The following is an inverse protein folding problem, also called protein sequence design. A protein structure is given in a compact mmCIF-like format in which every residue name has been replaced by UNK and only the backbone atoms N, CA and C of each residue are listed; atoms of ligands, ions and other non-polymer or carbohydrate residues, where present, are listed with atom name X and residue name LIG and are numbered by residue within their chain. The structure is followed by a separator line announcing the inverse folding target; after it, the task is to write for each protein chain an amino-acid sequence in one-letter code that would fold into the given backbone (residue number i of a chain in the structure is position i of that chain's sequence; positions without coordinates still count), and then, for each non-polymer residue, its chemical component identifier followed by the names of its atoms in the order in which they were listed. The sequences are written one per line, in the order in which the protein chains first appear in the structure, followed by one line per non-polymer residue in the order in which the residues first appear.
data_IF_682814410287
#
_entry.id   IF_682814410287
#
_cell.length_a   1.000
_cell.length_b   1.000
_cell.length_c   1.000
_cell.angle_alpha   90.00
_cell.angle_beta   90.00
_cell.angle_gamma   90.00
#
_symmetry.space_group_name_H-M   'P 1'
#
loop_
_entity.id
_entity.type
_entity.pdbx_description
1 polymer ?
#
# COMPACT_ATOMS: atom_id res chain seq x y z
N UNK A 1 53.05 35.68 89.83
CA UNK A 1 53.06 36.71 88.48
C UNK A 1 53.68 35.84 87.01
N UNK A 2 55.06 35.46 87.45
CA UNK A 2 55.51 35.03 85.92
C UNK A 2 55.47 33.51 85.51
N UNK A 3 54.95 33.31 85.96
CA UNK A 3 54.31 31.86 85.64
C UNK A 3 52.78 31.43 84.95
N UNK A 4 52.29 32.70 85.13
CA UNK A 4 50.94 32.91 84.38
C UNK A 4 51.37 33.68 83.24
N UNK A 5 52.24 34.53 82.47
CA UNK A 5 52.65 35.11 81.40
C UNK A 5 53.49 34.28 80.66
N UNK A 6 54.17 33.50 81.37
CA UNK A 6 54.92 31.79 80.30
C UNK A 6 53.71 31.49 79.93
N UNK A 7 52.37 30.88 80.54
CA UNK A 7 51.12 29.94 80.37
C UNK A 7 50.40 30.96 79.41
N UNK A 8 50.61 32.23 79.82
CA UNK A 8 49.74 32.48 77.91
C UNK A 8 50.38 32.89 76.84
N UNK A 9 51.81 33.33 77.29
CA UNK A 9 52.75 32.92 75.72
C UNK A 9 52.77 31.33 75.21
N UNK A 10 52.19 30.60 75.57
CA UNK A 10 52.73 29.17 75.60
C UNK A 10 51.41 29.00 75.10
N UNK A 11 50.28 29.23 75.54
CA UNK A 11 48.58 29.14 74.38
C UNK A 11 49.04 29.91 73.48
N UNK A 12 49.19 31.04 73.25
CA UNK A 12 49.51 31.89 72.28
C UNK A 12 50.00 31.46 71.05
N UNK A 13 51.31 31.02 70.75
CA UNK A 13 52.35 30.22 70.59
C UNK A 13 51.49 28.83 69.69
N UNK A 14 50.88 27.81 71.00
CA UNK A 14 50.30 26.93 70.46
C UNK A 14 48.71 27.25 69.20
N UNK A 15 48.15 28.01 69.38
CA UNK A 15 47.20 28.40 68.64
C UNK A 15 47.72 29.05 67.21
N UNK A 16 48.81 29.64 67.25
CA UNK A 16 49.64 30.13 65.71
C UNK A 16 49.87 28.92 65.36
N UNK A 17 50.42 27.97 66.27
CA UNK A 17 51.22 26.90 65.23
C UNK A 17 49.51 25.66 64.80
N UNK A 18 48.70 25.81 65.37
CA UNK A 18 47.34 25.31 65.19
C UNK A 18 46.84 25.93 63.80
N UNK A 19 46.86 27.77 63.77
CA UNK A 19 46.57 28.21 62.78
C UNK A 19 47.38 27.77 61.26
N UNK A 20 48.35 27.79 61.38
CA UNK A 20 49.48 27.51 60.69
C UNK A 20 49.21 25.95 60.13
N UNK A 21 48.83 24.96 60.84
CA UNK A 21 49.11 23.74 60.69
C UNK A 21 47.31 23.50 59.69
N UNK A 22 46.55 24.00 60.16
CA UNK A 22 45.35 23.65 59.25
C UNK A 22 45.53 24.80 58.15
N UNK A 23 45.82 25.95 58.00
CA UNK A 23 46.43 26.38 56.66
C UNK A 23 47.15 25.48 55.85
N UNK A 24 47.81 24.29 56.30
CA UNK A 24 49.02 23.76 55.41
C UNK A 24 47.90 22.26 54.82
N UNK A 25 47.25 22.08 56.14
CA UNK A 25 46.58 21.12 55.58
C UNK A 25 45.77 21.88 54.73
N UNK A 26 44.63 22.89 54.51
CA UNK A 26 43.76 22.95 53.42
C UNK A 26 44.71 23.27 51.98
N UNK A 27 46.06 24.07 51.97
CA UNK A 27 47.13 23.59 50.96
C UNK A 27 47.02 22.64 50.16
N UNK A 28 47.47 21.88 50.97
CA UNK A 28 48.00 20.47 50.73
C UNK A 28 46.64 19.87 49.99
N UNK A 29 45.28 20.13 50.62
CA UNK A 29 44.35 18.99 50.02
C UNK A 29 43.89 20.04 48.93
N UNK A 30 44.49 21.01 48.76
CA UNK A 30 43.93 21.65 46.90
C UNK A 30 45.03 21.50 46.25
N UNK A 31 46.26 20.98 46.69
CA UNK A 31 47.04 20.45 45.95
C UNK A 31 47.11 19.03 45.72
N UNK A 32 46.51 18.31 46.55
CA UNK A 32 46.33 16.91 46.05
C UNK A 32 44.82 16.92 44.80
N UNK A 33 44.35 17.99 45.20
CA UNK A 33 42.91 18.15 44.26
C UNK A 33 43.23 18.78 42.94
N UNK A 34 44.29 19.50 42.97
CA UNK A 34 45.13 20.01 41.61
C UNK A 34 45.21 18.83 40.68
N UNK A 35 46.22 17.99 41.40
CA UNK A 35 47.15 16.49 41.15
C UNK A 35 45.41 15.76 40.13
N UNK A 36 44.43 15.76 41.15
CA UNK A 36 43.99 14.87 40.98
C UNK A 36 42.97 14.82 39.41
N UNK A 37 42.70 16.66 39.18
CA UNK A 37 42.18 17.08 38.50
C UNK A 37 43.13 16.68 36.60
N UNK A 38 44.62 16.90 37.29
CA UNK A 38 45.66 17.33 36.00
C UNK A 38 45.69 15.46 35.71
N UNK A 39 45.36 14.62 36.59
CA UNK A 39 45.70 13.38 36.56
C UNK A 39 44.46 12.86 35.04
N UNK A 40 43.21 13.29 35.62
CA UNK A 40 41.96 12.96 34.93
C UNK A 40 42.38 13.48 33.64
N UNK A 41 42.83 15.01 34.03
CA UNK A 41 42.75 15.37 32.07
C UNK A 41 44.17 14.53 31.32
N UNK A 42 45.24 14.40 32.24
CA UNK A 42 46.11 13.35 31.10
C UNK A 42 45.74 12.22 30.49
N UNK A 43 44.48 11.33 31.07
CA UNK A 43 44.13 10.12 30.83
C UNK A 43 43.06 10.29 29.52
N UNK A 44 42.25 11.34 29.33
CA UNK A 44 41.60 12.29 28.25
C UNK A 44 42.57 12.42 26.67
N UNK A 45 43.51 13.18 27.24
CA UNK A 45 44.27 13.38 26.20
C UNK A 45 44.50 12.16 25.09
N UNK A 46 45.03 11.31 25.48
CA UNK A 46 45.12 10.08 24.47
C UNK A 46 43.64 9.77 23.86
N UNK A 47 42.70 9.74 24.57
CA UNK A 47 41.24 9.39 23.67
C UNK A 47 41.11 11.28 22.75
N UNK A 48 41.52 12.00 22.96
CA UNK A 48 41.59 12.81 21.68
C UNK A 48 42.43 13.04 20.59
N UNK A 49 43.50 12.33 20.82
CA UNK A 49 44.34 11.97 19.60
C UNK A 49 43.83 10.65 18.81
N UNK A 50 43.09 10.41 19.39
CA UNK A 50 42.70 9.22 18.17
C UNK A 50 41.38 10.10 17.75
N UNK A 51 40.73 10.91 18.09
CA UNK A 51 39.36 11.33 17.80
C UNK A 51 39.74 11.74 16.06
N UNK A 52 40.75 13.17 16.60
CA UNK A 52 41.33 13.82 14.90
C UNK A 52 41.99 12.71 14.17
N UNK A 53 42.57 11.56 14.76
CA UNK A 53 43.36 10.64 13.51
C UNK A 53 42.01 9.86 12.93
N UNK A 54 40.76 9.63 13.58
CA UNK A 54 39.72 8.88 12.84
C UNK A 54 39.58 10.07 12.17
N UNK A 55 38.52 11.25 12.77
CA UNK A 55 38.38 12.04 12.01
C UNK A 55 38.92 12.71 10.49
N UNK A 56 40.36 12.99 10.71
CA UNK A 56 41.34 12.91 9.36
C UNK A 56 41.62 11.40 8.12
N UNK A 57 41.12 10.47 9.07
CA UNK A 57 41.53 9.14 8.12
C UNK A 57 40.05 9.17 7.16
N UNK A 58 39.03 9.41 7.83
CA UNK A 58 37.42 9.29 7.36
C UNK A 58 37.59 10.46 6.28
N UNK A 59 38.38 11.40 6.37
CA UNK A 59 37.53 12.71 5.44
C UNK A 59 38.86 12.47 4.65
N UNK A 60 40.28 11.75 4.68
CA UNK A 60 41.23 11.59 3.56
C UNK A 60 40.29 10.25 2.47
N UNK A 61 39.51 8.86 3.56
CA UNK A 61 38.65 8.34 2.31
C UNK A 61 37.97 9.13 1.50
N UNK A 62 37.32 9.73 2.34
CA UNK A 62 36.04 10.45 2.07
C UNK A 62 36.54 11.47 -0.04
N UNK A 63 37.92 12.17 0.42
CA UNK A 63 38.03 12.56 -0.76
C UNK A 63 38.47 11.81 -1.59
N UNK A 64 39.21 11.16 -1.44
CA UNK A 64 40.09 9.89 -2.47
C UNK A 64 38.80 9.71 -3.49
N UNK A 65 37.65 8.99 -2.37
CA UNK A 65 36.56 8.44 -3.45
C UNK A 65 35.66 9.83 -4.00
N UNK A 66 36.13 11.14 -3.80
CA UNK A 66 35.46 12.28 -4.49
C UNK A 66 36.86 12.55 -5.69
N UNK A 67 37.99 12.34 -5.70
CA UNK A 67 38.90 12.32 -6.58
C UNK A 67 38.66 11.35 -8.14
N UNK A 68 38.13 10.19 -7.48
CA UNK A 68 37.92 8.79 -7.69
C UNK A 68 36.46 9.27 -9.09
N UNK A 69 35.51 9.97 -8.27
CA UNK A 69 34.21 10.44 -9.01
C UNK A 69 34.75 11.69 -10.20
N UNK A 70 35.38 12.35 -9.65
CA UNK A 70 35.82 13.12 -10.21
C UNK A 70 36.53 12.87 -11.52
N UNK A 71 37.45 11.90 -11.37
CA UNK A 71 38.35 11.44 -12.60
C UNK A 71 36.75 11.12 -13.47
N UNK A 72 36.50 9.55 -12.76
CA UNK A 72 35.34 8.83 -13.82
C UNK A 72 34.39 10.29 -14.82
N UNK A 73 33.88 11.26 -14.50
CA UNK A 73 32.83 11.81 -14.69
C UNK A 73 33.73 12.85 -15.59
N UNK A 74 35.14 12.92 -15.63
CA UNK A 74 35.71 14.00 -16.12
C UNK A 74 35.81 12.72 -17.65
N UNK A 75 36.39 11.07 -17.04
CA UNK A 75 36.29 10.69 -18.43
C UNK A 75 35.42 10.29 -19.49
N UNK A 76 33.90 10.29 -18.69
CA UNK A 76 32.78 10.20 -19.41
C UNK A 76 32.18 11.79 -20.47
N UNK A 77 32.71 12.38 -19.43
CA UNK A 77 32.46 13.89 -20.39
C UNK A 77 33.94 14.13 -21.99
N UNK A 78 34.66 13.39 -21.57
CA UNK A 78 35.78 13.27 -22.43
C UNK A 78 35.27 12.73 -23.49
N UNK A 79 34.68 11.31 -23.32
CA UNK A 79 34.28 10.16 -24.05
C UNK A 79 32.84 11.17 -24.50
N UNK A 80 31.99 11.23 -23.68
CA UNK A 80 30.88 11.94 -24.70
C UNK A 80 31.29 13.02 -26.43
N UNK A 81 32.38 14.07 -25.61
CA UNK A 81 33.17 15.11 -26.62
C UNK A 81 33.89 13.97 -27.98
N UNK A 82 34.35 13.28 -27.48
CA UNK A 82 35.27 12.03 -28.56
C UNK A 82 34.10 11.50 -29.55
N UNK A 83 33.09 10.59 -28.63
CA UNK A 83 31.77 10.42 -29.47
C UNK A 83 31.26 11.80 -30.50
N UNK A 84 30.96 12.59 -29.92
CA UNK A 84 30.66 14.14 -30.54
C UNK A 84 31.65 14.19 -31.88
N UNK A 85 32.72 14.17 -31.83
CA UNK A 85 34.02 14.70 -32.65
C UNK A 85 34.28 13.68 -33.91
N UNK A 86 33.80 12.30 -33.43
CA UNK A 86 33.71 11.44 -34.52
C UNK A 86 32.18 11.55 -35.17
N UNK A 87 31.61 11.65 -34.44
CA UNK A 87 30.17 12.03 -35.08
C UNK A 87 30.26 13.44 -35.99
N UNK A 88 31.31 14.06 -35.94
CA UNK A 88 30.91 14.92 -37.12
C UNK A 88 30.36 16.70 -35.93
N UNK A 89 29.84 16.49 -35.43
CA UNK A 89 28.82 17.23 -34.45
C UNK A 89 29.94 18.01 -33.38
N UNK A 90 29.61 19.12 -33.27
CA UNK A 90 30.14 20.19 -32.22
C UNK A 90 29.27 20.55 -30.70
N UNK A 91 30.01 21.01 -29.70
CA UNK A 91 28.70 20.91 -28.81
C UNK A 91 27.84 22.25 -29.22
N UNK A 92 28.14 23.23 -30.06
CA UNK A 92 27.10 24.24 -30.66
C UNK A 92 25.34 23.77 -31.33
N UNK A 93 26.49 22.76 -31.94
CA UNK A 93 25.49 21.58 -32.86
C UNK A 93 24.29 21.00 -31.96
N UNK A 94 24.77 20.86 -30.65
CA UNK A 94 23.67 20.31 -29.60
C UNK A 94 22.87 21.58 -28.91
N UNK A 95 22.90 22.47 -28.82
CA UNK A 95 22.27 23.65 -29.20
C UNK A 95 21.70 24.28 -29.84
N UNK A 96 21.83 24.10 -30.79
CA UNK A 96 20.86 24.15 -32.19
C UNK A 96 19.64 22.91 -31.81
N UNK A 97 18.81 23.59 -31.24
CA UNK A 97 17.07 22.91 -31.65
C UNK A 97 17.14 21.97 -33.20
N UNK A 98 17.83 22.78 -33.99
CA UNK A 98 17.83 22.41 -35.90
C UNK A 98 18.68 20.64 -35.93
N UNK A 99 19.28 20.66 -35.09
CA UNK A 99 19.92 19.09 -35.35
C UNK A 99 18.76 18.10 -34.90
N UNK A 100 17.48 18.05 -34.99
CA UNK A 100 16.53 17.25 -35.56
C UNK A 100 16.68 17.12 -36.97
N UNK A 101 17.79 17.53 -37.83
CA UNK A 101 18.23 17.46 -38.97
C UNK A 101 18.67 16.61 -39.57
N UNK A 102 18.93 15.36 -38.71
CA UNK A 102 19.36 13.97 -38.93
C UNK A 102 17.55 13.16 -39.81
N UNK A 103 16.43 13.84 -39.05
CA UNK A 103 15.29 13.62 -39.57
C UNK A 103 15.36 14.32 -41.27
N UNK A 104 16.09 13.24 -42.22
CA UNK A 104 15.67 13.50 -43.56
C UNK A 104 14.48 13.88 -43.67
N UNK A 105 13.75 14.64 -44.77
CA UNK A 105 12.59 14.60 -45.02
C UNK A 105 11.63 13.65 -45.61
N UNK A 106 12.72 12.60 -45.63
CA UNK A 106 12.14 11.46 -46.32
C UNK A 106 11.69 10.64 -45.15
N UNK A 107 12.41 10.51 -44.09
CA UNK A 107 12.34 9.67 -42.98
C UNK A 107 10.72 10.62 -42.19
N UNK A 108 10.76 11.77 -41.94
CA UNK A 108 9.53 12.35 -41.65
C UNK A 108 8.32 11.91 -42.57
N UNK A 109 8.46 11.98 -43.76
CA UNK A 109 7.60 11.58 -44.79
C UNK A 109 6.77 10.23 -44.31
N UNK A 110 7.92 9.09 -44.26
CA UNK A 110 7.82 7.80 -43.88
C UNK A 110 7.19 7.67 -42.59
N UNK A 111 7.34 8.19 -41.79
CA UNK A 111 6.79 8.28 -40.00
C UNK A 111 5.63 9.24 -40.36
N UNK A 112 5.02 9.92 -40.98
CA UNK A 112 3.92 10.39 -40.93
C UNK A 112 2.65 9.56 -41.70
N UNK A 113 3.40 8.88 -42.77
CA UNK A 113 2.92 7.53 -43.61
C UNK A 113 2.23 6.52 -42.74
N UNK A 114 3.06 6.36 -42.10
CA UNK A 114 2.75 5.05 -40.94
C UNK A 114 2.49 5.25 -40.29
N UNK A 115 2.27 6.30 -38.99
CA UNK A 115 1.69 7.14 -38.37
C UNK A 115 0.17 6.97 -38.55
N UNK A 116 -0.41 7.34 -40.12
CA UNK A 116 -1.61 7.89 -40.56
C UNK A 116 -1.95 6.48 -40.90
N UNK A 117 -1.29 5.39 -41.24
CA UNK A 117 -1.74 4.34 -41.35
C UNK A 117 -2.57 3.31 -40.20
N UNK A 118 -1.25 3.43 -39.46
CA UNK A 118 -1.37 2.86 -37.84
C UNK A 118 -2.89 3.26 -37.10
N UNK A 119 -2.96 4.32 -37.41
CA UNK A 119 -4.31 5.27 -36.85
C UNK A 119 -5.07 5.44 -37.26
N UNK A 120 -5.38 4.91 -39.12
CA UNK A 120 -6.42 3.94 -39.83
C UNK A 120 -6.89 2.62 -39.21
N UNK A 121 -5.76 2.04 -38.66
CA UNK A 121 -5.92 0.93 -38.58
C UNK A 121 -6.23 0.49 -36.78
N UNK A 122 -6.04 1.33 -36.34
CA UNK A 122 -6.45 1.28 -35.00
C UNK A 122 -8.09 1.78 -34.93
N UNK A 123 -8.23 3.07 -35.59
CA UNK A 123 -9.66 3.11 -35.87
C UNK A 123 -10.90 1.88 -35.89
N UNK A 124 -10.12 1.48 -37.57
CA UNK A 124 -10.84 0.00 -37.82
C UNK A 124 -10.84 -0.87 -36.86
N UNK A 125 -10.03 -1.20 -35.77
CA UNK A 125 -9.93 -2.74 -35.10
C UNK A 125 -11.14 -1.67 -34.08
N UNK A 126 -11.03 -0.20 -33.30
CA UNK A 126 -11.85 0.38 -32.27
C UNK A 126 -13.13 -0.25 -33.24
N UNK A 127 -13.40 0.59 -34.36
CA UNK A 127 -14.85 0.14 -34.89
C UNK A 127 -15.19 -1.60 -34.96
N UNK A 128 -14.50 -2.37 -35.16
CA UNK A 128 -14.64 -3.60 -35.09
C UNK A 128 -15.25 -4.15 -34.19
N UNK A 129 -14.03 -3.31 -32.75
CA UNK A 129 -15.14 -4.65 -31.56
C UNK A 129 -15.74 -3.89 -30.79
N UNK A 130 -16.18 -2.51 -31.06
CA UNK A 130 -17.50 -1.94 -30.94
C UNK A 130 -18.83 -2.88 -32.11
N UNK A 131 -18.61 -2.95 -32.92
CA UNK A 131 -19.71 -4.25 -33.75
C UNK A 131 -19.71 -5.54 -33.03
N UNK A 132 -18.55 -6.24 -32.35
CA UNK A 132 -18.28 -7.40 -31.87
C UNK A 132 -19.10 -7.51 -30.82
N UNK A 133 -18.32 -6.24 -29.87
CA UNK A 133 -19.81 -5.88 -28.71
C UNK A 133 -20.75 -5.90 -28.68
N UNK A 134 -21.26 -5.08 -29.74
CA UNK A 134 -22.81 -4.78 -30.21
C UNK A 134 -23.09 -6.36 -30.81
N UNK A 135 -22.99 -6.98 -31.28
CA UNK A 135 -23.38 -8.74 -31.77
C UNK A 135 -22.88 -9.31 -30.16
N UNK A 136 -22.60 -9.54 -29.61
CA UNK A 136 -22.51 -9.83 -27.96
C UNK A 136 -23.28 -10.03 -27.96
N UNK A 137 -24.01 -8.64 -27.04
CA UNK A 137 -24.96 -7.97 -26.32
C UNK A 137 -26.31 -8.52 -26.85
N UNK A 138 -26.30 -8.27 -28.09
CA UNK A 138 -27.75 -8.95 -28.81
C UNK A 138 -28.06 -10.21 -28.78
N UNK A 139 -26.70 -11.43 -28.97
CA UNK A 139 -26.81 -12.54 -28.68
C UNK A 139 -26.53 -12.95 -27.50
N UNK A 140 -26.20 -12.60 -26.67
CA UNK A 140 -26.47 -12.54 -25.14
C UNK A 140 -27.94 -12.33 -24.78
N UNK A 141 -28.21 -11.35 -25.37
CA UNK A 141 -29.49 -11.03 -24.98
C UNK A 141 -31.16 -11.86 -25.26
N UNK A 142 -30.40 -12.35 -26.75
CA UNK A 142 -31.61 -13.68 -27.03
C UNK A 142 -31.23 -14.49 -26.30
N UNK A 143 -30.31 -14.89 -25.70
CA UNK A 143 -29.89 -16.50 -25.23
C UNK A 143 -30.43 -16.46 -23.79
N UNK A 144 -30.75 -14.57 -23.34
CA UNK A 144 -31.58 -14.51 -21.52
C UNK A 144 -32.87 -14.95 -22.14
N UNK A 145 -33.27 -14.45 -23.06
CA UNK A 145 -34.79 -14.78 -23.32
C UNK A 145 -34.83 -15.94 -23.51
N UNK A 146 -34.51 -16.60 -24.27
CA UNK A 146 -34.54 -17.92 -24.73
C UNK A 146 -34.63 -19.24 -23.25
N UNK A 147 -33.99 -18.05 -22.73
CA UNK A 147 -33.31 -18.61 -20.89
C UNK A 147 -34.78 -19.01 -20.18
N UNK A 148 -35.67 -17.75 -20.16
CA UNK A 148 -36.78 -17.30 -19.60
C UNK A 148 -37.56 -18.47 -20.34
N UNK A 149 -37.96 -18.31 -21.76
CA UNK A 149 -38.94 -18.97 -22.20
C UNK A 149 -39.07 -20.36 -21.75
N UNK A 150 -37.43 -21.07 -21.73
CA UNK A 150 -37.68 -22.78 -21.28
C UNK A 150 -37.55 -22.53 -19.79
N UNK A 151 -37.02 -21.87 -19.14
CA UNK A 151 -37.83 -21.78 -17.94
C UNK A 151 -39.80 -21.57 -17.34
N UNK A 152 -40.06 -20.93 -18.39
CA UNK A 152 -41.75 -20.50 -17.91
C UNK A 152 -42.20 -21.92 -18.34
N UNK A 153 -41.53 -21.99 -19.89
CA UNK A 153 -42.42 -23.77 -20.30
C UNK A 153 -42.15 -24.69 -19.42
N UNK A 154 -40.83 -25.17 -18.41
CA UNK A 154 -40.69 -26.02 -17.82
C UNK A 154 -41.70 -26.07 -16.21
N UNK A 155 -41.55 -24.05 -15.70
CA UNK A 155 -42.72 -24.22 -14.86
C UNK A 155 -44.04 -24.56 -15.42
N UNK A 156 -44.67 -23.88 -16.26
CA UNK A 156 -46.20 -24.50 -16.97
C UNK A 156 -45.98 -26.32 -17.23
N UNK A 157 -44.96 -26.68 -18.16
CA UNK A 157 -44.89 -28.35 -17.58
C UNK A 157 -45.04 -29.11 -16.29
N UNK A 158 -44.26 -28.18 -15.18
CA UNK A 158 -44.20 -28.89 -14.01
C UNK A 158 -45.97 -29.22 -13.53
N UNK A 159 -46.34 -27.35 -13.36
CA UNK A 159 -48.03 -27.56 -13.29
C UNK A 159 -48.61 -28.12 -13.98
N UNK A 160 -48.90 -28.60 -15.01
CA UNK A 160 -49.57 -29.46 -15.67
C UNK A 160 -48.98 -30.61 -15.65
N UNK A 161 -47.53 -31.55 -15.28
CA UNK A 161 -47.48 -32.53 -15.01
C UNK A 161 -48.35 -33.29 -13.62
N UNK A 162 -48.15 -31.65 -13.01
CA UNK A 162 -48.89 -31.98 -11.18
C UNK A 162 -50.23 -32.36 -10.92
N UNK A 163 -50.38 -31.42 -12.07
CA UNK A 163 -52.05 -31.12 -11.87
C UNK A 163 -52.98 -32.78 -12.90
N UNK A 164 -52.30 -33.19 -13.53
CA UNK A 164 -52.07 -34.32 -14.55
C UNK A 164 -52.07 -35.95 -13.56
N UNK A 165 -50.89 -35.22 -12.54
CA UNK A 165 -51.03 -36.86 -11.50
C UNK A 165 -52.13 -36.57 -10.55
N UNK A 166 -52.47 -35.11 -9.95
CA UNK A 166 -53.53 -35.53 -9.28
C UNK A 166 -54.83 -35.58 -9.62
N UNK A 167 -55.29 -35.19 -11.41
CA UNK A 167 -55.85 -36.22 -11.84
C UNK A 167 -56.11 -37.63 -12.01
N UNK A 168 -54.84 -38.24 -12.46
CA UNK A 168 -54.75 -39.85 -12.51
C UNK A 168 -55.11 -40.11 -10.60
N UNK A 169 -54.44 -39.40 -9.81
CA UNK A 169 -54.99 -40.14 -8.28
C UNK A 169 -56.37 -39.69 -8.14
N UNK A 170 -57.35 -38.73 -8.40
CA UNK A 170 -58.34 -38.93 -8.83
C UNK A 170 -58.95 -40.09 -9.24
N UNK A 171 -58.80 -40.37 -10.67
CA UNK A 171 -58.87 -41.56 -11.30
C UNK A 171 -58.76 -42.48 -11.14
N UNK A 172 -57.49 -43.04 -9.52
CA UNK A 172 -57.47 -43.98 -9.24
C UNK A 172 -58.46 -45.13 -7.91
N UNK A 173 -59.24 -43.83 -7.18
CA UNK A 173 -60.09 -43.94 -6.29
C UNK A 173 -61.48 -44.42 -7.25
N UNK A 174 -61.65 -44.90 -8.91
CA UNK A 174 -62.71 -44.34 -9.08
C UNK A 174 -62.94 -45.38 -10.71
N UNK A 175 -62.05 -46.46 -10.54
CA UNK A 175 -62.23 -47.64 -11.58
C UNK A 175 -62.30 -48.91 -10.55
N UNK A 176 -63.04 -49.00 -9.53
CA UNK A 176 -63.59 -50.69 -9.54
C UNK A 176 -64.38 -50.25 -10.08
N UNK A 177 -64.86 -51.57 -10.84
CA UNK A 177 -66.00 -51.54 -12.10
C UNK A 177 -66.79 -51.54 -12.17
N UNK A 178 -68.06 -50.94 -12.91
CA UNK A 178 -69.07 -51.60 -12.75
C UNK A 178 -70.60 -50.06 -12.68
N UNK A 179 -71.00 -50.38 -14.09
CA UNK A 179 -72.40 -49.77 -13.81
C UNK A 179 -73.11 -48.20 -13.11
N UNK A 180 -73.42 -47.53 -13.68
CA UNK A 180 -74.63 -46.71 -13.67
C UNK A 180 -75.31 -45.83 -12.68
N UNK A 181 -75.31 -44.71 -12.61
CA UNK A 181 -76.43 -43.67 -12.53
C UNK A 181 -76.02 -42.67 -11.26
N UNK A 182 -77.05 -41.76 -11.18
CA UNK A 182 -75.95 -40.24 -10.49
C UNK A 182 -76.80 -39.64 -9.73
N UNK A 183 -75.98 -38.86 -8.74
CA UNK A 183 -76.21 -37.67 -7.88
C UNK A 183 -76.55 -38.55 -6.08
N UNK A 184 -75.77 -37.50 -5.57
CA UNK A 184 -76.18 -36.51 -4.66
C UNK A 184 -74.97 -35.44 -3.80
N UNK A 185 -75.96 -34.38 -4.02
CA UNK A 185 -75.53 -33.05 -3.91
C UNK A 185 -75.33 -32.53 -2.32
N UNK A 186 -74.48 -33.08 -1.35
CA UNK A 186 -74.88 -32.61 -0.20
C UNK A 186 -73.50 -32.29 0.66
N UNK A 187 -72.45 -31.65 0.00
CA UNK A 187 -71.36 -30.73 1.58
C UNK A 187 -70.56 -29.91 0.83
N UNK A 188 -71.54 -28.78 1.22
CA UNK A 188 -70.58 -27.25 0.43
C UNK A 188 -69.43 -26.91 1.61
N UNK A 189 -68.47 -27.25 1.15
CA UNK A 189 -66.94 -26.45 2.22
C UNK A 189 -65.86 -26.67 1.42
N UNK A 190 -65.07 -26.59 0.31
CA UNK A 190 -63.85 -26.57 0.17
C UNK A 190 -62.56 -26.71 1.11
N UNK A 191 -61.65 -27.68 1.14
CA UNK A 191 -60.85 -28.18 1.93
C UNK A 191 -59.26 -26.59 1.41
N UNK A 192 -59.08 -25.59 1.62
CA UNK A 192 -57.94 -24.98 1.94
C UNK A 192 -58.05 -23.24 2.58
N UNK A 193 -59.09 -23.41 3.58
CA UNK A 193 -59.18 -22.05 4.08
C UNK A 193 -58.10 -21.75 5.48
N UNK A 194 -56.76 -21.23 5.22
CA UNK A 194 -55.90 -20.67 6.11
C UNK A 194 -56.90 -19.67 7.01
N UNK A 195 -57.17 -19.67 7.98
CA UNK A 195 -58.44 -18.92 8.78
C UNK A 195 -57.47 -17.69 8.99
N UNK A 196 -57.68 -17.02 8.67
CA UNK A 196 -57.21 -15.30 8.85
C UNK A 196 -58.07 -15.18 10.09
N UNK A 197 -57.40 -14.78 11.44
CA UNK A 197 -58.20 -14.06 12.40
C UNK A 197 -58.79 -12.83 12.13
N UNK A 198 -59.56 -12.17 12.14
CA UNK A 198 -60.01 -11.03 11.67
C UNK A 198 -59.64 -10.09 12.71
N UNK A 199 -59.42 -10.19 13.66
CA UNK A 199 -58.65 -8.93 14.68
C UNK A 199 -56.83 -8.24 13.76
N UNK A 200 -56.67 -9.52 13.04
CA UNK A 200 -55.26 -9.46 13.29
C UNK A 200 -54.66 -9.35 11.74
N UNK A 201 -55.30 -9.11 10.84
CA UNK A 201 -55.62 -8.54 8.77
C UNK A 201 -54.48 -8.90 8.56
N UNK A 202 -53.98 -9.13 7.41
CA UNK A 202 -53.55 -9.42 6.59
C UNK A 202 -51.82 -9.76 6.74
N UNK A 203 -50.80 -10.75 6.58
CA UNK A 203 -49.38 -10.91 7.47
C UNK A 203 -48.26 -10.24 6.63
N UNK A 204 -48.01 -9.05 7.18
CA UNK A 204 -46.82 -8.34 6.59
C UNK A 204 -45.82 -9.19 6.33
N UNK A 205 -44.95 -8.77 5.27
CA UNK A 205 -43.31 -10.00 5.39
C UNK A 205 -42.54 -9.43 6.23
N UNK A 206 -42.02 -9.54 7.27
CA UNK A 206 -40.73 -8.25 7.83
C UNK A 206 -39.49 -8.95 7.08
N UNK A 207 -38.81 -8.29 6.82
CA UNK A 207 -37.36 -7.86 6.55
C UNK A 207 -36.25 -8.90 5.60
N UNK A 208 -36.07 -8.12 4.71
CA UNK A 208 -34.44 -8.56 3.58
C UNK A 208 -33.48 -7.81 4.65
N UNK A 209 -32.66 -8.65 4.87
CA UNK A 209 -31.57 -8.81 5.18
C UNK A 209 -30.59 -8.67 4.45
N UNK A 210 -30.19 -6.90 4.44
CA UNK A 210 -29.51 -6.64 3.04
C UNK A 210 -27.90 -5.93 3.90
N UNK A 211 -26.82 -6.90 3.79
CA UNK A 211 -25.63 -7.04 3.86
C UNK A 211 -24.71 -7.75 5.05
N UNK A 212 -24.08 -9.04 4.60
CA UNK A 212 -22.82 -9.02 5.24
C UNK A 212 -21.66 -8.94 5.24
N UNK A 213 -21.10 -9.05 6.25
CA UNK A 213 -19.68 -8.28 6.81
C UNK A 213 -18.98 -8.83 5.87
N UNK A 214 -17.87 -8.13 5.82
CA UNK A 214 -16.69 -8.80 4.76
C UNK A 214 -15.85 -9.78 6.05
N UNK A 215 -15.13 -10.80 5.65
CA UNK A 215 -13.92 -11.65 5.99
C UNK A 215 -12.18 -10.78 6.42
N UNK A 216 -11.66 -10.04 7.17
CA UNK A 216 -10.43 -9.53 6.93
C UNK A 216 -9.49 -11.26 6.83
N UNK A 217 -8.44 -11.02 6.22
CA UNK A 217 -7.51 -12.01 6.19
C UNK A 217 -6.24 -11.52 6.63
N UNK A 218 -6.03 -12.27 8.13
CA UNK A 218 -4.74 -12.08 8.58
C UNK A 218 -3.27 -13.28 7.79
#
# INVERSE_FOLDING_TARGET
MDGDFELEKIRQEIQQEKQMKEMLEQSAAELRATVEELENRYDTVDNEGNEWKTRYETQTEINEQLERQILNLQNKVQEAKSNLKDAGKTPRDMNRFDDLSDANPHMIRMLEKEKQMLSSQLRDLEWRLDQESKAYHKANDERKTYNLEINTTKHQHGEMSSRQRAMGSREQLDTISGSRTPRDLSRNIPEDQRIIDPKRGPIKKTAGVKNLPSLEMT
#
